data_IF_210615656153
#
_entry.id   IF_210615656153
#
_cell.length_a   1.000
_cell.length_b   1.000
_cell.length_c   1.000
_cell.angle_alpha   90.00
_cell.angle_beta   90.00
_cell.angle_gamma   90.00
#
_symmetry.space_group_name_H-M   'P 1'
#
loop_
_entity.id
_entity.type
_entity.pdbx_description
1 polymer ?
#
# COMPACT_ATOMS: atom_id res chain seq x y z
N UNK A 1 -5.74 -14.57 -56.22
CA UNK A 1 -6.19 -14.99 -54.94
C UNK A 1 -6.10 -14.28 -53.57
N UNK A 2 -6.87 -13.23 -53.46
CA UNK A 2 -6.75 -12.23 -52.22
C UNK A 2 -6.65 -12.68 -50.92
N UNK A 3 -5.60 -12.71 -50.23
CA UNK A 3 -5.37 -12.76 -48.65
C UNK A 3 -6.68 -11.74 -48.41
N UNK A 4 -7.99 -11.92 -47.75
CA UNK A 4 -8.60 -11.46 -47.10
C UNK A 4 -7.99 -10.98 -45.91
N UNK A 5 -7.07 -10.35 -45.76
CA UNK A 5 -6.63 -9.33 -44.57
C UNK A 5 -8.16 -9.14 -43.45
N UNK A 6 -8.22 -10.52 -42.53
CA UNK A 6 -9.73 -9.94 -41.74
C UNK A 6 -9.09 -8.59 -41.11
N UNK A 7 -9.43 -7.41 -41.60
CA UNK A 7 -9.61 -5.90 -40.89
C UNK A 7 -10.69 -6.50 -39.60
N UNK A 8 -9.80 -6.68 -38.97
CA UNK A 8 -9.86 -7.00 -37.19
C UNK A 8 -10.56 -5.41 -37.10
N UNK A 9 -11.50 -4.72 -36.78
CA UNK A 9 -12.65 -3.89 -36.58
C UNK A 9 -12.34 -3.24 -35.56
N UNK A 10 -10.87 -2.21 -35.08
CA UNK A 10 -10.35 -1.85 -34.05
C UNK A 10 -11.79 -0.76 -33.36
N UNK A 11 -12.38 -1.28 -32.31
CA UNK A 11 -13.66 -0.75 -31.69
C UNK A 11 -12.86 0.77 -31.23
N UNK A 12 -11.58 0.93 -31.11
CA UNK A 12 -10.91 2.18 -30.94
C UNK A 12 -9.63 2.60 -31.80
N UNK A 13 -9.22 3.85 -32.13
CA UNK A 13 -8.14 3.77 -32.41
C UNK A 13 -6.56 3.83 -31.85
N UNK A 14 -6.13 2.58 -32.17
CA UNK A 14 -5.07 1.99 -31.38
C UNK A 14 -3.84 2.99 -32.06
N UNK A 15 -3.19 3.06 -31.20
CA UNK A 15 -1.43 3.69 -31.27
C UNK A 15 -0.91 2.33 -32.17
N UNK A 16 -0.42 2.85 -34.02
CA UNK A 16 -0.10 2.14 -34.25
C UNK A 16 1.28 1.61 -33.98
N UNK A 17 1.50 -0.25 -34.28
CA UNK A 17 1.65 -1.36 -33.99
C UNK A 17 3.45 -0.72 -34.53
N UNK A 18 3.76 -0.21 -36.10
CA UNK A 18 4.64 0.55 -35.77
C UNK A 18 5.70 1.01 -34.65
N UNK A 19 4.88 1.89 -33.89
CA UNK A 19 5.85 2.83 -32.98
C UNK A 19 5.26 2.36 -31.51
N UNK A 20 4.73 0.88 -31.25
CA UNK A 20 4.45 0.62 -29.83
C UNK A 20 3.53 -0.50 -29.92
N UNK A 21 4.00 -1.70 -29.90
CA UNK A 21 3.52 -3.28 -29.83
C UNK A 21 2.83 -3.34 -28.25
N UNK A 22 3.23 -2.99 -27.16
CA UNK A 22 2.42 -3.23 -26.03
C UNK A 22 2.34 -1.82 -25.50
N UNK A 23 0.83 -1.72 -24.88
CA UNK A 23 0.39 -0.87 -24.82
C UNK A 23 -0.38 -1.23 -22.89
N UNK A 24 -0.50 -0.10 -22.48
CA UNK A 24 -1.15 0.30 -20.93
C UNK A 24 -2.54 0.98 -21.36
N UNK A 25 -3.47 0.48 -20.47
CA UNK A 25 -4.94 1.67 -20.28
C UNK A 25 -4.46 2.87 -20.01
N UNK A 26 -3.28 3.38 -19.75
CA UNK A 26 -2.77 4.29 -19.49
C UNK A 26 -2.34 5.63 -21.38
N UNK A 27 -2.06 5.05 -22.00
CA UNK A 27 -1.83 4.88 -23.34
C UNK A 27 -2.74 5.23 -24.21
N UNK A 28 -3.77 4.25 -24.02
CA UNK A 28 -5.21 4.78 -25.02
C UNK A 28 -6.39 5.56 -24.16
N UNK A 29 -6.59 6.49 -25.02
CA UNK A 29 -7.38 7.83 -24.76
C UNK A 29 -8.52 7.28 -24.20
N UNK A 30 -9.48 6.43 -24.86
CA UNK A 30 -10.78 6.14 -24.06
C UNK A 30 -10.94 5.27 -22.79
N UNK A 31 -9.29 4.16 -23.08
CA UNK A 31 -9.29 3.36 -21.63
C UNK A 31 -8.60 4.24 -20.56
N UNK A 32 -8.23 5.10 -20.73
CA UNK A 32 -6.95 6.07 -19.63
C UNK A 32 -8.02 6.50 -18.53
N UNK A 33 -9.64 7.12 -18.79
CA UNK A 33 -10.53 7.57 -17.77
C UNK A 33 -10.81 6.66 -17.03
N UNK A 34 -11.21 5.12 -17.35
CA UNK A 34 -11.45 4.27 -16.78
C UNK A 34 -10.55 3.95 -15.78
N UNK A 35 -9.54 3.36 -16.34
CA UNK A 35 -8.28 2.94 -16.21
C UNK A 35 -8.16 3.94 -14.54
N UNK A 36 -8.16 5.48 -14.50
CA UNK A 36 -7.80 6.07 -13.55
C UNK A 36 -8.59 6.30 -12.56
N UNK A 37 -9.89 6.05 -12.53
CA UNK A 37 -11.35 5.90 -11.85
C UNK A 37 -10.85 4.51 -11.32
N UNK A 38 -10.64 3.60 -11.63
CA UNK A 38 -10.02 2.36 -10.57
C UNK A 38 -8.81 2.09 -9.90
N UNK A 39 -7.98 2.78 -10.58
CA UNK A 39 -6.94 3.44 -9.78
C UNK A 39 -7.37 4.31 -8.31
N UNK A 40 -7.94 5.48 -9.18
CA UNK A 40 -8.07 6.30 -7.46
C UNK A 40 -9.00 5.14 -6.64
N UNK A 41 -10.05 4.54 -6.99
CA UNK A 41 -11.01 3.72 -5.91
C UNK A 41 -10.15 2.98 -5.23
N UNK A 42 -8.44 2.16 -5.92
CA UNK A 42 -7.60 1.37 -5.21
C UNK A 42 -7.35 2.16 -4.24
N UNK A 43 -6.37 3.50 -4.54
CA UNK A 43 -5.99 3.85 -3.74
C UNK A 43 -6.70 4.21 -2.66
N UNK A 44 -7.33 5.31 -2.73
CA UNK A 44 -8.28 5.66 -1.55
C UNK A 44 -8.88 4.73 -0.35
N UNK A 45 -8.57 3.15 -0.94
CA UNK A 45 -8.66 2.09 -0.37
C UNK A 45 -7.77 1.37 0.21
N UNK A 46 -6.91 2.13 -0.22
CA UNK A 46 -5.51 1.54 0.57
C UNK A 46 -5.61 0.89 1.86
N UNK A 47 -4.80 -0.06 2.29
CA UNK A 47 -4.81 -0.41 3.95
C UNK A 47 -4.39 0.83 5.07
N UNK A 48 -3.24 1.51 4.22
CA UNK A 48 -2.79 2.39 4.88
C UNK A 48 -3.61 3.87 4.98
N UNK A 49 -4.38 4.14 4.22
CA UNK A 49 -5.24 5.30 3.91
C UNK A 49 -6.61 4.68 4.65
N UNK A 50 -6.66 3.71 5.02
CA UNK A 50 -8.21 3.26 5.61
C UNK A 50 -7.86 3.23 6.66
N UNK A 51 -6.59 2.91 7.05
CA UNK A 51 -6.36 3.16 8.57
C UNK A 51 -6.15 4.04 8.97
N UNK A 52 -5.90 5.54 8.08
CA UNK A 52 -5.93 6.92 8.67
C UNK A 52 -7.07 7.70 9.20
N UNK A 53 -7.82 7.05 7.92
CA UNK A 53 -9.47 7.63 7.94
C UNK A 53 -9.66 7.05 9.38
N UNK A 54 -9.62 5.43 9.25
CA UNK A 54 -10.10 5.37 10.69
C UNK A 54 -9.61 6.16 12.41
N UNK A 55 -8.57 6.17 12.18
CA UNK A 55 -7.78 6.84 13.28
C UNK A 55 -8.22 8.39 13.19
N UNK A 56 -8.26 8.68 12.13
CA UNK A 56 -9.02 10.60 12.03
C UNK A 56 -10.55 10.46 12.34
N UNK A 57 -11.26 9.04 12.13
CA UNK A 57 -12.63 9.51 12.57
C UNK A 57 -12.82 8.53 13.91
N UNK A 58 -11.69 7.55 14.64
CA UNK A 58 -11.46 7.54 15.71
C UNK A 58 -11.23 8.75 16.89
N UNK A 59 -10.43 9.70 16.32
CA UNK A 59 -10.30 11.19 17.62
C UNK A 59 -11.05 12.18 17.34
N UNK A 60 -11.96 12.12 15.81
CA UNK A 60 -13.29 13.24 16.03
C UNK A 60 -14.50 12.52 16.92
N UNK A 61 -14.94 10.87 16.91
CA UNK A 61 -15.68 10.47 17.13
C UNK A 61 -15.71 10.49 18.81
N UNK A 62 -14.38 9.47 19.36
CA UNK A 62 -13.98 8.59 20.00
C UNK A 62 -15.19 7.49 19.96
N UNK A 63 -15.59 6.91 19.11
CA UNK A 63 -16.31 5.89 18.89
C UNK A 63 -15.12 4.69 18.15
N UNK A 64 -14.98 3.24 18.80
CA UNK A 64 -14.53 2.41 18.05
C UNK A 64 -15.23 1.94 16.88
N UNK A 65 -16.18 1.43 16.88
CA UNK A 65 -17.34 1.21 15.99
C UNK A 65 -17.32 2.32 14.93
N UNK A 66 -17.31 3.29 14.81
CA UNK A 66 -17.40 4.17 13.73
C UNK A 66 -16.20 4.20 13.14
N UNK A 67 -14.88 4.15 14.39
CA UNK A 67 -13.59 4.54 13.45
C UNK A 67 -13.09 3.37 12.33
N UNK A 68 -13.85 1.82 12.94
CA UNK A 68 -13.65 0.30 11.85
C UNK A 68 -14.50 0.42 10.81
N UNK A 69 -15.71 0.29 11.44
CA UNK A 69 -17.18 0.28 10.02
C UNK A 69 -16.82 1.24 8.94
N UNK A 70 -16.91 2.03 9.10
CA UNK A 70 -16.46 3.45 7.64
C UNK A 70 -15.89 3.34 7.16
N UNK A 71 -14.38 3.27 7.18
CA UNK A 71 -13.63 2.48 6.61
C UNK A 71 -13.72 1.03 5.93
N UNK A 72 -14.36 -0.07 6.76
CA UNK A 72 -14.20 -1.45 5.91
C UNK A 72 -15.48 -1.65 5.24
N UNK A 73 -16.67 -0.46 5.20
CA UNK A 73 -17.42 -0.55 4.61
C UNK A 73 -16.68 0.34 2.91
N UNK A 74 -16.37 1.09 3.37
CA UNK A 74 -15.75 1.87 1.92
C UNK A 74 -14.76 0.81 1.04
N UNK A 75 -13.96 0.11 1.85
CA UNK A 75 -13.10 -0.92 1.33
C UNK A 75 -13.64 -2.01 0.66
N UNK A 76 -14.80 -2.56 0.82
CA UNK A 76 -15.12 -3.34 -0.06
C UNK A 76 -16.24 -2.55 -0.94
N UNK A 77 -17.02 -1.69 -1.58
CA UNK A 77 -17.24 -0.92 -2.38
C UNK A 77 -15.71 -0.42 -3.69
N UNK A 78 -14.67 0.39 -2.41
CA UNK A 78 -13.78 0.58 -3.10
C UNK A 78 -13.06 -0.76 -4.05
N UNK A 79 -13.13 -1.54 -3.31
CA UNK A 79 -12.22 -2.72 -4.36
C UNK A 79 -12.89 -3.59 -5.31
N UNK A 80 -14.25 -3.76 -5.49
CA UNK A 80 -15.37 -4.01 -6.51
C UNK A 80 -15.10 -2.86 -7.41
N UNK A 81 -15.27 -1.55 -6.95
CA UNK A 81 -15.12 -0.84 -8.06
C UNK A 81 -13.98 -0.53 -8.53
N UNK A 82 -12.81 -0.82 -7.94
CA UNK A 82 -11.67 -0.78 -8.38
C UNK A 82 -11.44 -1.65 -9.66
N UNK A 83 -11.70 -2.87 -9.47
CA UNK A 83 -11.65 -4.32 -10.21
C UNK A 83 -12.23 -4.00 -11.17
N UNK A 84 -13.61 -3.54 -11.29
CA UNK A 84 -14.63 -3.14 -12.39
C UNK A 84 -14.20 -2.38 -13.04
N UNK A 85 -13.76 -1.27 -13.02
CA UNK A 85 -13.23 -0.72 -13.87
C UNK A 85 -11.96 -0.62 -14.42
N UNK A 86 -11.00 -1.67 -14.05
CA UNK A 86 -9.84 -1.28 -14.36
C UNK A 86 -10.03 -2.80 -15.46
N UNK A 87 -10.65 -3.73 -15.20
CA UNK A 87 -11.04 -4.80 -16.00
C UNK A 87 -12.05 -4.20 -17.52
N UNK A 88 -12.99 -3.03 -16.56
CA UNK A 88 -13.28 -2.53 -17.93
C UNK A 88 -12.37 -1.76 -19.20
N UNK A 89 -11.17 -0.84 -18.60
CA UNK A 89 -10.37 -0.59 -19.30
C UNK A 89 -9.24 -1.16 -20.24
N UNK A 90 -9.51 -2.40 -19.56
CA UNK A 90 -8.32 -3.63 -20.58
C UNK A 90 -9.35 -4.60 -21.44
N UNK A 91 -10.59 -4.02 -21.39
CA UNK A 91 -11.15 -4.65 -22.37
C UNK A 91 -11.33 -3.61 -23.75
N UNK A 92 -10.57 -2.71 -23.48
CA UNK A 92 -9.91 -1.62 -25.14
C UNK A 92 -8.67 -1.81 -25.91
N UNK A 93 -8.15 -2.91 -25.16
CA UNK A 93 -6.68 -3.06 -25.72
C UNK A 93 -6.99 -4.54 -25.59
N UNK A 94 -6.48 -4.96 -27.26
CA UNK A 94 -6.60 -6.66 -27.67
C UNK A 94 -5.29 -7.46 -26.59
N UNK A 95 -5.89 -8.69 -25.98
CA UNK A 95 -5.02 -9.25 -25.12
C UNK A 95 -3.65 -9.49 -25.28
N UNK A 96 -3.40 -10.16 -26.92
CA UNK A 96 -2.12 -9.96 -27.42
C UNK A 96 -1.02 -8.46 -27.26
N UNK A 97 -1.69 -7.41 -27.44
CA UNK A 97 -0.74 -6.12 -26.64
C UNK A 97 -0.94 -5.51 -25.55
N UNK A 98 -1.40 -6.45 -24.51
CA UNK A 98 -1.60 -5.71 -23.42
C UNK A 98 0.01 -5.68 -22.07
N UNK A 99 0.16 -4.88 -21.57
CA UNK A 99 1.41 -4.47 -20.98
C UNK A 99 1.39 -4.47 -19.51
N UNK A 100 1.51 -5.76 -18.80
CA UNK A 100 1.10 -5.24 -17.08
C UNK A 100 2.01 -4.46 -16.54
N UNK A 101 2.80 -3.79 -17.37
CA UNK A 101 3.93 -3.18 -16.10
C UNK A 101 4.30 -1.99 -16.35
N UNK A 102 2.94 -1.49 -17.49
CA UNK A 102 3.84 -0.12 -18.20
C UNK A 102 3.38 0.87 -17.05
N UNK A 103 3.29 0.96 -15.99
CA UNK A 103 2.71 2.21 -14.93
C UNK A 103 3.48 2.46 -13.70
N UNK A 104 4.62 1.90 -13.99
CA UNK A 104 5.75 2.21 -13.02
C UNK A 104 5.52 3.80 -12.16
N UNK A 105 5.98 5.07 -13.07
CA UNK A 105 5.38 6.45 -12.27
C UNK A 105 4.47 6.45 -11.31
N UNK A 106 3.20 5.59 -11.77
CA UNK A 106 1.74 5.59 -10.97
C UNK A 106 2.35 4.37 -9.78
N UNK A 107 3.04 3.96 -9.78
CA UNK A 107 3.61 2.96 -8.28
C UNK A 107 4.19 4.16 -7.46
N UNK A 108 5.30 5.10 -7.93
CA UNK A 108 5.34 5.88 -7.32
C UNK A 108 4.63 6.86 -6.23
N UNK A 109 3.77 7.16 -7.32
CA UNK A 109 2.25 8.15 -6.94
C UNK A 109 1.95 7.18 -5.70
N UNK A 110 1.42 6.00 -6.08
CA UNK A 110 0.81 5.26 -5.01
C UNK A 110 1.43 5.00 -3.77
N UNK A 111 3.03 5.21 -3.73
CA UNK A 111 3.53 4.84 -2.44
C UNK A 111 4.27 6.30 -2.01
N UNK A 112 3.68 7.37 -2.51
CA UNK A 112 3.42 8.85 -1.94
C UNK A 112 1.96 9.18 -1.15
N UNK A 113 1.11 8.06 -1.79
CA UNK A 113 0.05 8.54 -1.06
C UNK A 113 -0.15 8.01 0.14
N UNK A 114 0.30 6.36 0.49
CA UNK A 114 0.66 5.47 1.17
C UNK A 114 1.38 6.38 2.50
N UNK A 115 2.54 6.75 1.91
CA UNK A 115 3.80 7.09 2.59
C UNK A 115 2.87 8.76 3.28
N UNK A 116 1.98 9.42 2.65
CA UNK A 116 1.22 10.15 3.40
C UNK A 116 0.60 9.95 4.39
N UNK A 117 -0.21 8.70 4.00
CA UNK A 117 -1.18 8.05 5.19
C UNK A 117 -0.64 7.58 6.24
N UNK A 118 0.12 6.89 6.32
CA UNK A 118 1.33 6.69 7.33
C UNK A 118 1.40 8.08 8.47
N UNK A 119 1.80 8.70 7.56
CA UNK A 119 2.32 10.01 8.34
C UNK A 119 0.95 10.66 8.86
N UNK A 120 0.06 10.74 8.46
CA UNK A 120 -1.88 10.81 9.27
C UNK A 120 -2.29 9.99 10.51
N UNK A 121 -1.75 9.36 10.54
CA UNK A 121 -1.51 8.00 11.24
C UNK A 121 -0.80 8.43 12.53
N UNK A 122 0.86 8.70 12.03
CA UNK A 122 1.34 9.06 12.93
C UNK A 122 1.07 10.63 14.19
N UNK A 123 0.39 11.36 12.89
CA UNK A 123 -0.11 12.76 13.58
C UNK A 123 -1.42 12.23 14.60
N UNK A 124 -2.24 12.17 14.04
CA UNK A 124 -3.22 11.34 14.98
C UNK A 124 -2.67 10.96 16.40
N UNK A 125 -1.72 9.80 16.25
CA UNK A 125 -1.25 8.71 17.54
C UNK A 125 -0.84 9.90 18.01
N UNK A 126 0.02 10.97 17.89
CA UNK A 126 0.41 12.38 18.72
C UNK A 126 -0.47 12.88 19.21
N UNK A 127 -1.38 13.51 18.00
CA UNK A 127 -2.82 14.02 19.19
C UNK A 127 -3.32 13.50 20.16
N UNK A 128 -3.72 12.16 20.13
CA UNK A 128 -3.95 11.35 21.28
C UNK A 128 -3.64 11.37 22.79
N UNK A 129 -1.77 11.30 22.11
CA UNK A 129 -0.64 11.51 23.19
C UNK A 129 -0.97 12.38 23.74
N UNK A 130 -0.95 13.76 23.51
CA UNK A 130 -1.22 14.70 23.72
C UNK A 130 -2.31 15.22 24.58
N UNK A 131 -3.66 14.99 23.98
CA UNK A 131 -5.30 14.83 24.42
C UNK A 131 -5.40 13.67 25.53
N UNK A 132 -5.02 12.47 25.21
CA UNK A 132 -5.49 11.47 26.33
C UNK A 132 -4.42 11.09 27.57
N UNK A 133 -3.23 11.44 27.35
CA UNK A 133 -1.57 11.25 27.75
C UNK A 133 -2.22 9.50 28.28
N UNK A 134 -1.99 8.59 27.46
CA UNK A 134 -2.00 7.19 27.31
C UNK A 134 -1.27 6.22 28.39
N UNK A 135 -1.14 5.68 28.92
CA UNK A 135 0.00 4.84 29.68
C UNK A 135 1.22 4.94 28.75
N UNK A 136 2.31 5.07 29.56
CA UNK A 136 3.81 4.82 28.58
C UNK A 136 3.97 3.65 27.88
N UNK A 137 3.58 2.65 28.34
CA UNK A 137 3.70 0.79 28.09
C UNK A 137 3.28 1.26 26.89
N UNK A 138 1.98 1.74 26.67
CA UNK A 138 0.86 2.02 24.84
C UNK A 138 1.77 2.29 24.23
N UNK A 139 2.30 3.26 24.36
CA UNK A 139 3.09 4.23 23.74
C UNK A 139 4.57 3.43 23.06
N UNK A 140 5.32 2.93 24.06
CA UNK A 140 6.43 2.21 23.96
C UNK A 140 6.18 1.18 23.44
N UNK A 141 5.04 0.12 23.12
CA UNK A 141 4.39 -0.98 22.59
C UNK A 141 4.52 -0.79 21.35
N UNK A 142 4.02 0.49 21.18
CA UNK A 142 3.23 1.04 19.80
C UNK A 142 4.72 1.69 19.07
N UNK A 143 5.65 2.09 19.39
CA UNK A 143 6.62 2.63 18.86
C UNK A 143 7.56 1.20 18.64
N UNK A 144 8.35 0.51 19.55
CA UNK A 144 8.30 -0.77 18.87
C UNK A 144 7.53 -1.59 17.68
N UNK A 145 6.38 -1.56 17.86
CA UNK A 145 5.58 -2.07 16.28
C UNK A 145 6.50 -1.44 15.11
N UNK A 146 5.89 0.02 15.52
CA UNK A 146 6.56 0.52 14.42
C UNK A 146 8.06 0.23 13.79
N UNK A 147 8.83 0.36 14.61
CA UNK A 147 10.45 -0.69 14.81
C UNK A 147 10.22 -1.65 13.86
N UNK A 148 9.51 -2.49 14.51
CA UNK A 148 8.84 -3.68 13.70
C UNK A 148 8.86 -3.96 12.11
N UNK A 149 7.75 -2.76 12.24
CA UNK A 149 7.76 -2.56 10.14
C UNK A 149 8.81 -1.74 9.76
N UNK A 150 9.48 -1.19 10.36
CA UNK A 150 10.66 -0.72 9.61
C UNK A 150 11.74 -1.81 9.58
N UNK A 151 11.57 -2.60 10.17
CA UNK A 151 13.17 -3.31 10.08
C UNK A 151 12.54 -5.18 8.68
N UNK A 152 10.76 -4.94 9.34
CA UNK A 152 10.67 -5.93 8.18
C UNK A 152 11.03 -5.18 6.73
N UNK A 153 10.39 -3.89 6.46
CA UNK A 153 10.58 -3.10 5.05
C UNK A 153 12.07 -3.12 4.68
N UNK A 154 12.99 -2.70 5.65
CA UNK A 154 14.51 -2.93 5.35
C UNK A 154 15.06 -3.87 4.89
N UNK A 155 14.76 -5.38 5.61
CA UNK A 155 14.64 -6.69 4.77
C UNK A 155 14.36 -6.95 3.15
N UNK A 156 13.11 -6.56 2.94
CA UNK A 156 12.66 -6.67 2.01
C UNK A 156 13.19 -5.45 0.91
N UNK A 157 13.58 -4.26 1.23
CA UNK A 157 14.61 -3.19 0.22
C UNK A 157 15.89 -3.55 0.25
N UNK A 158 16.54 -4.66 1.23
CA UNK A 158 17.77 -5.37 1.13
C UNK A 158 17.82 -6.35 0.28
N UNK A 159 16.78 -7.46 0.17
CA UNK A 159 16.19 -8.35 -0.28
C UNK A 159 16.20 -8.37 -2.27
N UNK A 160 15.53 -6.83 -2.34
CA UNK A 160 14.77 -6.25 -3.98
C UNK A 160 16.06 -6.27 -4.48
N UNK A 161 16.96 -5.37 -3.28
CA UNK A 161 18.75 -4.73 -4.09
C UNK A 161 19.54 -5.90 -4.44
N UNK A 162 19.63 -6.86 -3.95
CA UNK A 162 20.12 -8.01 -3.92
C UNK A 162 19.78 -8.90 -5.23
N UNK A 163 18.48 -9.00 -5.58
CA UNK A 163 17.81 -9.14 -6.82
C UNK A 163 18.18 -8.73 -7.90
N UNK A 164 18.61 -7.60 -7.91
CA UNK A 164 18.42 -6.33 -8.99
C UNK A 164 16.68 -5.97 -9.11
N UNK A 165 16.18 -5.45 -8.23
CA UNK A 165 15.10 -4.81 -8.68
C UNK A 165 14.65 -3.67 -9.28
N UNK A 166 14.23 -3.01 -9.83
CA UNK A 166 14.12 -2.07 -10.78
C UNK A 166 14.06 -0.77 -10.15
N UNK A 167 15.07 0.15 -10.35
CA UNK A 167 14.84 1.79 -10.04
C UNK A 167 13.27 2.11 -9.28
N UNK A 168 12.03 2.32 -9.81
CA UNK A 168 11.11 2.65 -9.71
C UNK A 168 10.83 1.55 -8.52
N UNK A 169 10.65 0.59 -8.21
CA UNK A 169 10.40 -0.88 -7.18
C UNK A 169 11.32 -0.50 -5.96
N UNK A 170 12.46 0.40 -6.00
CA UNK A 170 13.48 0.56 -5.00
C UNK A 170 12.92 1.91 -4.61
N UNK A 171 12.61 2.63 -5.43
CA UNK A 171 12.35 4.11 -5.16
C UNK A 171 10.94 4.21 -3.84
N UNK A 172 10.02 3.32 -4.91
CA UNK A 172 9.07 3.16 -3.82
C UNK A 172 9.08 2.66 -2.31
N UNK A 173 9.75 0.99 -2.26
CA UNK A 173 10.14 1.24 -1.11
C UNK A 173 10.77 1.80 -0.17
N UNK A 174 11.66 2.56 -0.77
CA UNK A 174 12.52 3.58 0.12
C UNK A 174 11.77 4.70 0.96
N UNK A 175 10.34 5.18 -0.20
CA UNK A 175 9.16 5.97 0.35
C UNK A 175 8.73 5.53 1.19
N UNK A 176 8.37 4.15 1.59
CA UNK A 176 7.42 3.97 2.59
C UNK A 176 8.54 3.63 3.63
N UNK A 177 9.57 3.07 3.79
CA UNK A 177 10.43 3.24 4.50
C UNK A 177 10.91 4.70 5.35
N UNK A 178 10.94 4.94 4.46
CA UNK A 178 11.45 6.41 5.15
C UNK A 178 10.29 7.55 6.15
N UNK A 179 9.31 6.67 5.12
CA UNK A 179 7.93 7.24 6.33
C UNK A 179 7.84 6.78 7.29
N UNK A 180 7.94 5.48 7.30
CA UNK A 180 7.30 4.67 8.91
C UNK A 180 8.28 4.98 9.80
N UNK A 181 9.50 5.07 9.48
CA UNK A 181 10.91 5.20 10.14
C UNK A 181 10.51 7.18 10.42
N UNK A 182 10.26 7.94 9.85
CA UNK A 182 9.51 9.08 10.55
C UNK A 182 8.34 9.20 11.38
N UNK A 183 7.66 8.12 11.13
CA UNK A 183 6.34 8.23 11.49
C UNK A 183 7.34 7.36 13.88
N UNK A 184 7.33 6.55 13.11
CA UNK A 184 8.20 6.02 14.19
C UNK A 184 8.87 6.32 15.22
N UNK A 185 9.63 7.16 14.61
CA UNK A 185 10.78 8.04 15.26
C UNK A 185 9.73 9.10 16.17
N UNK A 186 9.15 10.14 15.36
CA UNK A 186 8.21 10.94 15.99
C UNK A 186 7.34 10.89 17.15
N UNK A 187 6.79 9.67 16.95
CA UNK A 187 5.77 9.31 17.91
C UNK A 187 6.68 8.63 19.23
N UNK A 188 7.90 7.86 19.25
CA UNK A 188 8.42 7.64 19.97
C UNK A 188 9.19 8.74 20.77
N UNK A 189 9.99 9.69 20.04
CA UNK A 189 10.44 11.02 20.77
C UNK A 189 9.17 11.76 21.40
N UNK A 190 7.91 11.72 20.67
CA UNK A 190 7.40 12.66 21.65
C UNK A 190 6.60 11.61 22.63
N UNK A 191 6.28 10.70 22.27
CA UNK A 191 5.51 10.54 23.42
C UNK A 191 6.17 9.53 24.31
N UNK A 192 7.80 9.23 24.52
CA UNK A 192 8.21 8.75 25.91
C UNK A 192 9.39 9.62 25.92
N UNK A 193 9.98 10.89 25.04
CA UNK A 193 10.77 11.79 25.53
C UNK A 193 11.79 10.82 26.28
N UNK A 194 12.62 11.46 27.78
CA UNK A 194 13.59 10.82 28.02
C UNK A 194 13.19 9.49 29.09
N UNK A 195 12.02 9.08 29.29
CA UNK A 195 11.76 8.22 29.62
C UNK A 195 12.29 6.27 29.84
N UNK A 196 13.72 6.42 29.04
CA UNK A 196 13.98 5.50 28.70
C UNK A 196 14.73 4.29 30.47
N UNK A 197 13.52 3.29 30.61
CA UNK A 197 14.14 2.29 31.82
C UNK A 197 13.91 1.26 30.93
N UNK A 198 14.75 0.13 31.72
CA UNK A 198 14.91 -1.58 31.22
C UNK A 198 12.80 -2.19 30.95
N UNK A 199 11.77 -1.73 31.89
CA UNK A 199 10.37 -1.83 31.47
C UNK A 199 10.46 -1.13 30.32
N UNK A 200 10.66 -0.15 29.84
CA UNK A 200 10.06 0.26 28.61
C UNK A 200 10.99 0.00 27.11
N UNK A 201 12.36 -0.42 27.35
CA UNK A 201 12.96 -0.94 26.32
C UNK A 201 12.59 -2.62 26.47
N UNK A 202 12.26 -3.13 27.34
CA UNK A 202 11.37 -4.54 27.18
C UNK A 202 10.09 -4.32 26.21
N UNK A 203 9.18 -3.17 26.63
CA UNK A 203 7.84 -3.19 25.95
C UNK A 203 8.03 -2.80 24.40
N UNK A 204 9.08 -2.10 24.05
CA UNK A 204 9.53 -1.45 22.69
C UNK A 204 10.13 -2.70 21.96
N UNK A 205 10.53 -3.91 22.69
CA UNK A 205 11.51 -4.94 22.17
C UNK A 205 10.32 -5.70 21.96
N UNK A 206 8.89 -6.25 22.80
CA UNK A 206 7.90 -6.87 22.75
C UNK A 206 6.85 -6.43 21.43
N UNK A 207 6.57 -5.12 21.13
CA UNK A 207 6.08 -4.45 20.15
C UNK A 207 6.51 -5.01 18.54
N UNK A 208 8.33 -4.92 18.70
CA UNK A 208 8.84 -5.15 17.66
C UNK A 208 8.68 -6.29 17.06
N UNK A 209 9.07 -7.66 18.07
CA UNK A 209 8.89 -8.61 17.95
C UNK A 209 7.71 -9.12 17.39
N UNK A 210 7.04 -9.21 18.04
CA UNK A 210 4.81 -9.04 17.85
C UNK A 210 5.13 -8.56 16.21
N UNK A 211 5.42 -7.99 15.79
CA UNK A 211 5.31 -7.27 14.31
C UNK A 211 6.20 -8.42 13.81
N UNK A 212 7.53 -8.50 13.98
CA UNK A 212 8.44 -9.43 13.28
C UNK A 212 7.82 -10.98 13.42
N UNK A 213 7.47 -11.59 14.19
CA UNK A 213 6.37 -12.70 14.10
C UNK A 213 4.91 -12.62 13.59
N UNK A 214 4.67 -11.87 13.43
CA UNK A 214 2.84 -11.98 12.71
C UNK A 214 3.75 -12.29 11.34
N UNK A 215 4.51 -11.06 10.57
CA UNK A 215 5.11 -11.26 9.43
C UNK A 215 5.67 -12.57 9.12
N UNK A 216 6.38 -13.28 9.92
CA UNK A 216 6.85 -14.84 10.00
C UNK A 216 5.90 -15.38 9.39
N UNK A 217 4.82 -15.68 10.65
CA UNK A 217 3.69 -16.27 10.44
C UNK A 217 2.59 -16.55 9.12
N UNK A 218 2.63 -14.86 8.86
CA UNK A 218 2.41 -14.96 7.28
C UNK A 218 2.84 -15.36 6.14
N UNK A 219 4.50 -15.11 6.15
CA UNK A 219 5.02 -15.93 5.46
C UNK A 219 4.79 -17.46 5.22
N UNK A 220 5.24 -17.90 6.54
CA UNK A 220 5.25 -19.21 6.27
C UNK A 220 3.87 -20.28 6.02
N UNK A 221 2.62 -19.30 6.29
CA UNK A 221 1.11 -19.90 6.40
C UNK A 221 0.90 -19.68 4.66
N UNK A 222 1.41 -18.51 3.89
CA UNK A 222 1.52 -18.27 2.04
C UNK A 222 2.05 -19.07 1.41
N UNK A 223 3.32 -19.90 1.77
CA UNK A 223 4.27 -20.63 1.12
C UNK A 223 4.11 -22.01 1.75
N UNK A 224 3.01 -22.27 2.54
CA UNK A 224 2.28 -23.62 3.15
C UNK A 224 1.16 -24.04 1.99
N UNK A 225 0.39 -22.64 1.70
CA UNK A 225 -0.81 -22.90 1.14
C UNK A 225 -0.64 -22.78 -0.48
N UNK A 226 0.45 -22.37 -0.82
CA UNK A 226 0.76 -22.46 -1.97
C UNK A 226 1.39 -23.73 -2.86
N UNK A 227 2.64 -24.53 -1.91
CA UNK A 227 2.41 -25.88 -1.97
C UNK A 227 1.28 -26.92 -2.11
N UNK A 228 0.33 -26.59 -1.45
CA UNK A 228 -0.93 -27.92 -1.29
C UNK A 228 -1.64 -27.29 -2.58
N UNK A 229 -1.56 -26.73 -3.48
CA UNK A 229 -2.00 -26.29 -4.54
C UNK A 229 -1.66 -27.37 -5.72
N UNK A 230 -0.06 -27.00 -5.84
CA UNK A 230 0.75 -28.13 -6.39
C UNK A 230 0.84 -29.69 -6.40
N UNK A 231 0.33 -29.87 -4.95
CA UNK A 231 0.04 -31.56 -5.13
C UNK A 231 -1.57 -32.17 -5.44
#
# INVERSE_FOLDING_TARGET
MELEMNEMNEAVNLPDFSKKKFLHPLDVAEARALYLRGWWFARLNSVPVLVAIGAVVWVATNDLFAALVAPAGSLAIGLLSSRWFIARAWDYIPRKRQLNEGAGRWRVIASVIDAVAILVIAAVVIVSIQTAAPDPGVIAFATGSGIGVALVQATELFAGWKHGAENLETAKRLILLAAVVVATATVGLIGLGTVWGAWTIGTVAMGAVTVVAAQTIFWLASTTLHRGRLA
#
